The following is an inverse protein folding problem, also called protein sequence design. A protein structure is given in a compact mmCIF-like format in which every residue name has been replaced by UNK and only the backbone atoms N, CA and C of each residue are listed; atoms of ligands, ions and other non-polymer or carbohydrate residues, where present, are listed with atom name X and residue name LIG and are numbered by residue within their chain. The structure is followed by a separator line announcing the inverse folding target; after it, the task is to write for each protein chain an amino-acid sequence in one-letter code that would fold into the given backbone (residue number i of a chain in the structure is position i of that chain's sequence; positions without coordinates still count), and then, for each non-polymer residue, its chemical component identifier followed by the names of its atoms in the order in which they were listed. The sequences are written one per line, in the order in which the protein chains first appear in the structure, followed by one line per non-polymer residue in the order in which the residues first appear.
data_IF_925201435088
#
_entry.id   IF_925201435088
#
_cell.length_a   1.000
_cell.length_b   1.000
_cell.length_c   1.000
_cell.angle_alpha   90.00
_cell.angle_beta   90.00
_cell.angle_gamma   90.00
#
_symmetry.space_group_name_H-M   'P 1'
#
loop_
_entity.id
_entity.type
_entity.pdbx_description
1 polymer ?
#
# COMPACT_ATOMS: atom_id res chain seq x y z
N UNK A 1 27.45 53.10 -39.94
CA UNK A 1 28.05 51.68 -39.95
C UNK A 1 29.07 51.26 -39.03
N UNK A 2 29.32 50.21 -38.42
CA UNK A 2 27.87 49.03 -38.13
C UNK A 2 28.32 48.88 -36.78
N UNK A 3 27.34 47.83 -36.24
CA UNK A 3 27.10 47.91 -34.73
C UNK A 3 27.93 46.65 -33.95
N UNK A 4 28.34 46.48 -33.26
CA UNK A 4 27.71 45.13 -32.37
C UNK A 4 28.66 44.71 -31.13
N UNK A 5 27.68 44.68 -30.14
CA UNK A 5 27.89 44.21 -28.56
C UNK A 5 28.75 43.28 -28.41
N UNK A 6 29.64 43.26 -27.43
CA UNK A 6 30.07 41.83 -26.65
C UNK A 6 29.59 42.00 -25.15
N UNK A 7 28.92 41.26 -24.28
CA UNK A 7 28.77 40.35 -23.32
C UNK A 7 30.20 40.30 -22.65
N UNK A 8 30.35 40.52 -21.31
CA UNK A 8 31.68 40.04 -20.12
C UNK A 8 31.15 39.81 -19.36
N UNK A 9 31.58 38.75 -18.45
CA UNK A 9 30.74 38.17 -17.76
C UNK A 9 31.53 38.35 -16.13
N UNK A 10 30.78 38.94 -15.34
CA UNK A 10 31.86 39.63 -13.96
C UNK A 10 31.78 38.04 -13.31
N UNK A 11 33.24 38.25 -13.41
CA UNK A 11 34.16 37.59 -12.16
C UNK A 11 33.64 37.61 -10.85
N UNK A 12 32.94 36.05 -10.37
CA UNK A 12 32.68 35.38 -9.20
C UNK A 12 33.27 34.68 -8.60
N UNK A 13 34.43 35.40 -8.00
CA UNK A 13 36.07 34.42 -7.59
C UNK A 13 34.98 33.48 -5.98
N UNK A 14 34.93 31.72 -6.11
CA UNK A 14 35.14 30.87 -5.03
C UNK A 14 36.29 31.51 -3.92
N UNK A 15 35.94 32.52 -3.38
CA UNK A 15 36.40 33.14 -1.58
C UNK A 15 35.74 33.39 -0.65
N UNK A 16 35.18 32.49 -0.39
CA UNK A 16 33.80 32.92 1.22
C UNK A 16 33.17 31.37 1.65
N UNK A 17 34.06 30.27 1.61
CA UNK A 17 33.05 29.13 2.00
C UNK A 17 32.79 29.10 3.73
N UNK A 18 31.88 30.32 3.87
CA UNK A 18 31.02 30.18 4.92
C UNK A 18 30.59 28.78 5.22
N UNK A 19 31.21 27.66 6.58
CA UNK A 19 30.74 26.77 7.39
C UNK A 19 29.50 26.98 7.82
N UNK A 20 28.55 26.02 6.68
CA UNK A 20 27.16 26.23 7.50
C UNK A 20 26.70 24.85 8.53
N UNK A 21 26.83 25.47 9.78
CA UNK A 21 26.51 24.58 10.86
C UNK A 21 25.27 24.09 10.98
N UNK A 22 25.20 22.78 10.93
CA UNK A 22 23.67 22.20 11.27
C UNK A 22 23.27 22.09 12.21
N UNK A 23 22.24 22.91 12.84
CA UNK A 23 21.25 23.24 14.01
C UNK A 23 20.72 24.10 14.38
N UNK A 24 20.24 24.99 13.19
CA UNK A 24 19.05 25.47 13.65
C UNK A 24 18.29 25.94 12.27
N UNK A 25 17.55 24.72 12.03
CA UNK A 25 16.12 25.30 11.01
C UNK A 25 15.00 24.54 11.68
N UNK A 26 13.65 25.56 11.60
CA UNK A 26 12.50 25.15 12.62
C UNK A 26 12.07 24.04 12.01
N UNK A 27 11.70 23.30 12.95
CA UNK A 27 11.26 21.90 12.09
C UNK A 27 9.11 22.25 11.78
N UNK A 28 9.40 22.72 10.45
CA UNK A 28 8.23 22.71 10.17
C UNK A 28 7.75 21.22 9.54
N UNK A 29 6.44 21.00 10.14
CA UNK A 29 6.19 19.83 9.82
C UNK A 29 6.15 18.94 8.11
N UNK A 30 6.85 18.42 7.81
CA UNK A 30 7.22 18.16 6.43
C UNK A 30 6.13 16.76 5.67
N UNK A 31 4.90 17.13 5.92
CA UNK A 31 3.55 16.72 4.83
C UNK A 31 3.44 17.42 4.01
N UNK A 32 4.08 16.92 3.08
CA UNK A 32 3.35 17.91 1.75
C UNK A 32 2.00 16.99 1.21
N UNK A 33 0.85 17.85 1.77
CA UNK A 33 -0.11 17.78 1.44
C UNK A 33 -0.36 18.18 0.37
N UNK A 34 -0.31 17.75 -1.00
CA UNK A 34 -0.21 18.53 -2.10
C UNK A 34 -1.49 18.85 -2.53
N UNK A 35 -2.50 19.21 -2.62
CA UNK A 35 -3.36 19.84 -2.50
C UNK A 35 -3.92 18.93 -3.98
N UNK A 36 -3.66 18.82 -4.72
CA UNK A 36 -4.52 17.66 -6.12
C UNK A 36 -3.54 16.40 -6.54
N UNK A 37 -2.90 16.04 -5.44
CA UNK A 37 -2.77 14.50 -5.54
C UNK A 37 -3.69 13.63 -6.29
N UNK A 38 -3.43 13.15 -7.00
CA UNK A 38 -4.27 11.87 -7.36
C UNK A 38 -4.39 11.16 -6.49
N UNK A 39 -3.55 10.23 -5.78
CA UNK A 39 -3.70 9.53 -4.72
C UNK A 39 -4.04 10.30 -3.06
N UNK A 40 -5.06 9.40 -2.65
CA UNK A 40 -6.12 10.34 -1.51
C UNK A 40 -5.25 8.92 -0.19
N UNK A 41 -4.89 9.47 0.68
CA UNK A 41 -5.29 8.59 2.15
C UNK A 41 -6.24 7.51 2.28
N UNK A 42 -6.53 6.16 2.31
CA UNK A 42 -7.43 5.60 2.11
C UNK A 42 -8.06 5.77 3.39
N UNK A 43 -9.48 5.75 3.28
CA UNK A 43 -9.85 6.23 4.58
C UNK A 43 -10.15 4.56 5.48
N UNK A 44 -10.59 4.32 6.55
CA UNK A 44 -10.80 3.16 7.24
C UNK A 44 -12.32 2.62 6.77
N UNK A 45 -12.07 1.22 6.59
CA UNK A 45 -13.31 0.60 6.62
C UNK A 45 -14.36 1.06 7.74
N UNK A 46 -15.40 1.75 7.35
CA UNK A 46 -16.61 1.66 8.47
C UNK A 46 -17.20 -0.04 8.69
N UNK A 47 -17.28 -0.26 10.15
CA UNK A 47 -17.88 -1.47 9.96
C UNK A 47 -19.86 -0.90 10.00
N UNK A 48 -20.66 -1.38 9.02
CA UNK A 48 -22.31 -1.19 9.21
C UNK A 48 -22.65 -1.65 9.98
N UNK A 49 -22.36 -3.42 9.68
CA UNK A 49 -23.11 -4.62 10.29
C UNK A 49 -22.27 -5.75 11.31
N UNK A 50 -22.21 -5.37 12.45
CA UNK A 50 -21.67 -6.03 13.36
C UNK A 50 -21.79 -7.35 13.12
N UNK A 51 -23.32 -7.77 13.56
CA UNK A 51 -23.43 -9.32 13.24
C UNK A 51 -23.07 -9.92 12.03
N UNK A 52 -22.97 -9.43 11.01
CA UNK A 52 -22.22 -10.17 9.79
C UNK A 52 -21.27 -10.26 10.01
N UNK A 53 -20.41 -9.30 10.81
CA UNK A 53 -19.15 -9.67 10.57
C UNK A 53 -18.38 -10.76 12.15
N UNK A 54 -19.06 -10.70 13.10
CA UNK A 54 -19.44 -11.88 13.66
C UNK A 54 -19.44 -13.17 13.03
N UNK A 55 -20.59 -13.00 12.29
CA UNK A 55 -20.84 -14.03 11.40
C UNK A 55 -19.52 -14.86 10.88
N UNK A 56 -19.16 -13.96 9.65
CA UNK A 56 -18.08 -13.85 9.04
C UNK A 56 -16.73 -14.40 9.83
N UNK A 57 -16.65 -13.68 10.95
CA UNK A 57 -15.38 -14.10 11.78
C UNK A 57 -15.66 -15.90 12.09
N UNK A 58 -17.21 -16.07 12.45
CA UNK A 58 -17.16 -17.67 12.76
C UNK A 58 -16.73 -18.48 11.87
N UNK A 59 -17.27 -18.32 10.49
CA UNK A 59 -17.26 -18.61 8.91
C UNK A 59 -15.76 -19.21 8.91
N UNK A 60 -14.65 -17.83 8.83
CA UNK A 60 -13.47 -17.96 8.67
C UNK A 60 -12.66 -18.83 9.96
N UNK A 61 -13.10 -19.50 10.65
CA UNK A 61 -12.50 -20.91 11.52
C UNK A 61 -13.37 -21.95 11.36
N UNK A 62 -14.58 -21.99 11.02
CA UNK A 62 -15.39 -23.26 10.62
C UNK A 62 -14.83 -24.24 9.95
N UNK A 63 -14.46 -25.60 10.24
CA UNK A 63 -13.96 -26.61 9.57
C UNK A 63 -15.07 -26.73 7.97
N UNK A 64 -16.62 -27.25 9.20
CA UNK A 64 -17.57 -27.80 8.20
C UNK A 64 -17.94 -26.72 7.56
N UNK A 65 -17.42 -25.52 6.88
CA UNK A 65 -17.84 -25.00 6.24
C UNK A 65 -17.48 -25.81 4.46
N UNK A 66 -15.67 -26.56 4.75
CA UNK A 66 -15.80 -27.25 3.67
C UNK A 66 -16.57 -28.57 3.49
N UNK A 67 -16.22 -29.24 2.27
CA UNK A 67 -16.98 -30.16 1.85
C UNK A 67 -16.42 -31.46 3.13
N UNK A 68 -15.38 -31.75 3.14
CA UNK A 68 -14.39 -32.43 3.71
C UNK A 68 -14.76 -32.51 5.53
N UNK A 69 -15.56 -31.36 5.86
CA UNK A 69 -15.53 -30.71 7.47
C UNK A 69 -13.94 -30.66 8.08
N UNK A 70 -13.00 -30.91 7.48
CA UNK A 70 -11.57 -30.80 8.31
C UNK A 70 -10.92 -29.53 7.88
N UNK A 71 -10.89 -28.60 6.96
CA UNK A 71 -10.16 -27.50 6.74
C UNK A 71 -11.01 -26.39 7.00
N UNK A 72 -10.69 -25.33 7.38
CA UNK A 72 -11.25 -23.65 7.50
C UNK A 72 -10.17 -22.95 6.69
N UNK A 73 -10.53 -21.67 6.56
CA UNK A 73 -9.37 -20.59 6.04
C UNK A 73 -8.53 -20.47 6.77
N UNK A 74 -8.73 -20.40 7.99
CA UNK A 74 -7.49 -20.32 9.36
C UNK A 74 -6.51 -20.92 9.02
N UNK A 75 -5.88 -22.13 8.69
CA UNK A 75 -5.01 -22.88 8.50
C UNK A 75 -3.87 -22.23 7.67
N UNK A 76 -4.30 -22.06 6.43
CA UNK A 76 -3.65 -21.72 5.29
C UNK A 76 -3.72 -20.11 5.34
N UNK A 77 -4.63 -19.23 5.64
CA UNK A 77 -4.69 -17.83 5.95
C UNK A 77 -4.56 -17.32 7.96
N UNK A 78 -3.53 -18.05 8.51
CA UNK A 78 -3.67 -17.41 9.48
C UNK A 78 -3.76 -15.90 9.98
N UNK A 79 -4.33 -15.59 10.64
CA UNK A 79 -4.96 -14.09 11.11
C UNK A 79 -3.44 -13.45 11.99
N UNK A 80 -2.76 -14.66 12.46
CA UNK A 80 -1.53 -13.99 13.78
C UNK A 80 -0.19 -13.91 12.95
N UNK A 81 -0.13 -14.51 12.13
CA UNK A 81 0.79 -15.05 10.53
C UNK A 81 0.81 -13.53 10.02
N UNK A 82 -0.06 -12.64 9.26
CA UNK A 82 -0.68 -12.37 9.20
C UNK A 82 -0.76 -12.18 7.07
N UNK A 83 -1.16 -13.94 7.87
CA UNK A 83 -0.85 -14.33 5.52
C UNK A 83 -2.24 -14.30 5.00
N UNK A 84 -3.35 -13.48 6.13
CA UNK A 84 -4.30 -13.00 5.37
C UNK A 84 -3.65 -11.61 5.46
N UNK A 85 -3.35 -10.62 4.35
CA UNK A 85 -2.75 -9.50 4.49
C UNK A 85 -3.64 -8.51 5.21
N UNK A 86 -3.18 -8.06 6.32
CA UNK A 86 -3.80 -6.94 6.96
C UNK A 86 -4.22 -5.19 6.26
N UNK A 87 -4.64 -6.04 5.07
CA UNK A 87 -4.35 -4.93 3.88
C UNK A 87 -4.82 -5.32 2.75
N UNK A 88 -6.45 -5.06 3.10
CA UNK A 88 -7.87 -5.11 1.98
C UNK A 88 -7.44 -3.98 0.68
N UNK A 89 -6.49 -3.31 1.29
CA UNK A 89 -6.50 -2.00 0.43
C UNK A 89 -5.87 -2.69 -1.01
N UNK A 90 -5.57 -3.67 -1.44
CA UNK A 90 -5.12 -4.07 -2.50
C UNK A 90 -6.56 -4.63 -3.50
N UNK A 91 -7.26 -4.11 -4.69
CA UNK A 91 -8.09 -3.87 -5.47
C UNK A 91 -8.00 -5.49 -6.03
N UNK A 92 -6.89 -5.64 -6.54
CA UNK A 92 -6.70 -6.82 -7.55
C UNK A 92 -5.71 -7.87 -6.64
N UNK A 93 -6.48 -9.20 -6.91
CA UNK A 93 -6.44 -10.43 -5.91
C UNK A 93 -5.54 -11.29 -6.45
N UNK A 94 -5.43 -12.30 -5.90
CA UNK A 94 -4.19 -13.47 -6.23
C UNK A 94 -2.94 -12.73 -6.47
N UNK A 95 -1.81 -13.72 -7.01
CA UNK A 95 -0.67 -13.39 -6.69
C UNK A 95 -0.28 -13.04 -8.76
N UNK A 96 -1.42 -13.86 -9.47
CA UNK A 96 -1.76 -12.93 -10.73
C UNK A 96 -2.69 -11.73 -11.23
N UNK A 97 -3.25 -10.91 -10.15
CA UNK A 97 -3.87 -10.01 -10.05
C UNK A 97 -4.86 -9.85 -11.09
N UNK A 98 -5.54 -11.04 -11.57
CA UNK A 98 -6.68 -10.97 -12.39
C UNK A 98 -8.34 -10.96 -11.76
N UNK A 99 -7.99 -10.82 -10.49
CA UNK A 99 -9.58 -10.88 -9.68
C UNK A 99 -9.77 -9.90 -9.23
N UNK A 100 -10.56 -8.65 -9.71
CA UNK A 100 -10.80 -7.56 -8.76
C UNK A 100 -12.12 -6.92 -8.28
N UNK A 101 -12.96 -8.30 -7.47
CA UNK A 101 -13.89 -8.33 -6.84
C UNK A 101 -12.92 -9.14 -5.44
N UNK A 102 -13.61 -8.77 -4.24
CA UNK A 102 -13.07 -9.43 -2.96
C UNK A 102 -13.84 -10.75 -2.99
N UNK A 103 -15.70 -10.59 -3.20
CA UNK A 103 -16.66 -11.25 -3.27
C UNK A 103 -16.44 -12.89 -4.21
N UNK A 104 -15.82 -12.38 -5.41
CA UNK A 104 -15.59 -13.32 -6.34
C UNK A 104 -14.24 -14.12 -5.68
N UNK A 105 -13.14 -13.29 -5.06
CA UNK A 105 -11.83 -14.61 -4.88
C UNK A 105 -12.21 -15.27 -3.66
N UNK A 106 -13.10 -14.92 -2.89
CA UNK A 106 -13.53 -15.63 -1.66
C UNK A 106 -14.63 -16.57 -2.28
N UNK A 107 -15.10 -17.10 -3.49
CA UNK A 107 -16.13 -17.98 -4.26
C UNK A 107 -15.05 -18.68 -4.97
N UNK A 108 -14.02 -17.98 -4.99
CA UNK A 108 -13.19 -18.92 -6.26
C UNK A 108 -12.16 -19.94 -4.91
N UNK A 109 -11.42 -19.03 -4.06
CA UNK A 109 -11.01 -19.84 -2.71
C UNK A 109 -12.11 -20.99 -2.23
N UNK A 110 -13.14 -20.84 -2.13
CA UNK A 110 -14.53 -21.92 -1.40
C UNK A 110 -14.22 -22.87 -2.26
N UNK A 111 -14.61 -22.92 -3.74
CA UNK A 111 -14.39 -23.83 -4.95
C UNK A 111 -13.06 -24.43 -5.19
N UNK A 112 -11.87 -23.81 -4.87
CA UNK A 112 -10.88 -24.39 -5.15
C UNK A 112 -10.22 -24.90 -4.32
N UNK A 113 -10.52 -25.00 -2.72
CA UNK A 113 -9.56 -25.17 -1.77
C UNK A 113 -10.32 -25.98 -0.55
N UNK A 114 -12.00 -25.44 -0.76
CA UNK A 114 -12.64 -26.44 0.41
C UNK A 114 -13.70 -27.30 -0.57
N UNK A 115 -13.67 -26.85 -1.86
CA UNK A 115 -14.63 -27.76 -2.68
C UNK A 115 -16.05 -27.60 -2.66
N UNK A 116 -16.20 -26.17 -2.08
CA UNK A 116 -17.26 -26.32 -1.72
C UNK A 116 -17.90 -24.59 -2.61
N UNK A 117 -19.22 -24.22 -3.06
CA UNK A 117 -20.06 -23.11 -3.24
C UNK A 117 -20.66 -22.32 -2.47
N UNK A 118 -20.32 -21.41 -2.08
CA UNK A 118 -21.22 -20.64 -1.16
C UNK A 118 -21.68 -19.92 -1.50
N UNK A 119 -22.80 -19.39 -0.36
CA UNK A 119 -23.90 -18.39 -0.78
C UNK A 119 -23.34 -17.22 -0.99
N UNK A 120 -24.20 -16.35 -1.76
CA UNK A 120 -24.36 -14.84 -1.62
C UNK A 120 -24.04 -14.27 -0.19
N UNK A 121 -24.96 -15.00 0.56
CA UNK A 121 -25.08 -14.25 2.25
C UNK A 121 -23.88 -14.59 2.44
N UNK A 122 -23.53 -16.06 2.51
CA UNK A 122 -21.96 -16.81 3.47
C UNK A 122 -20.68 -15.51 2.89
N UNK A 123 -21.02 -15.25 1.59
CA UNK A 123 -19.89 -14.87 0.85
C UNK A 123 -20.06 -13.39 1.29
N UNK A 124 -20.84 -12.93 1.35
CA UNK A 124 -21.44 -11.27 2.00
C UNK A 124 -20.23 -11.05 3.60
N UNK A 125 -21.27 -12.03 4.22
CA UNK A 125 -20.63 -12.30 5.80
C UNK A 125 -19.11 -12.27 5.89
N UNK A 126 -18.46 -13.24 4.95
CA UNK A 126 -17.21 -13.59 5.26
C UNK A 126 -16.31 -12.00 4.38
N UNK A 127 -16.56 -11.46 3.44
CA UNK A 127 -15.99 -10.60 3.11
C UNK A 127 -16.58 -9.26 4.06
N UNK A 128 -17.07 -8.62 4.89
CA UNK A 128 -17.53 -7.99 6.14
C UNK A 128 -16.72 -8.37 7.16
N UNK A 129 -16.25 -9.68 7.37
CA UNK A 129 -15.55 -9.83 8.02
C UNK A 129 -13.79 -9.31 7.52
N UNK A 130 -13.31 -9.59 6.57
CA UNK A 130 -12.34 -9.26 6.14
C UNK A 130 -12.30 -8.06 5.68
N UNK A 131 -13.15 -7.03 5.56
CA UNK A 131 -13.00 -5.46 5.46
C UNK A 131 -12.47 -5.14 6.65
N UNK A 132 -12.80 -5.96 7.64
CA UNK A 132 -12.46 -5.50 8.77
C UNK A 132 -10.76 -5.14 9.08
N UNK A 133 -10.37 -6.46 8.55
CA UNK A 133 -8.74 -6.51 8.79
C UNK A 133 -8.29 -5.40 8.10
N UNK A 134 -8.75 -4.84 7.33
CA UNK A 134 -8.14 -3.36 6.75
C UNK A 134 -7.13 -2.46 8.50
N UNK A 135 -5.98 -2.71 8.97
CA UNK A 135 -5.50 -1.98 9.80
C UNK A 135 -4.76 -0.42 9.46
N UNK A 136 -4.76 -0.02 10.99
CA UNK A 136 -3.95 1.45 10.18
C UNK A 136 -2.77 1.55 9.45
N UNK A 137 -3.17 2.70 8.20
CA UNK A 137 -1.75 2.77 7.35
C UNK A 137 -0.33 3.37 7.97
N UNK A 138 0.91 2.97 8.18
CA UNK A 138 1.89 3.43 8.11
C UNK A 138 2.01 5.03 8.25
N UNK A 139 2.01 5.61 8.44
CA UNK A 139 2.10 7.17 8.85
C UNK A 139 4.09 7.34 8.41
N UNK A 140 4.49 7.42 7.12
CA UNK A 140 6.10 7.10 6.94
C UNK A 140 6.08 8.44 6.48
N UNK A 141 7.14 9.29 7.54
CA UNK A 141 8.12 10.50 7.09
C UNK A 141 8.59 10.36 5.67
N UNK A 142 8.68 10.63 4.73
CA UNK A 142 9.29 10.90 3.73
C UNK A 142 10.55 11.24 3.82
N UNK A 143 12.01 10.11 3.76
CA UNK A 143 13.37 10.09 3.92
C UNK A 143 13.86 11.32 3.09
N UNK A 144 14.33 12.33 3.41
CA UNK A 144 15.49 13.10 2.48
C UNK A 144 16.41 12.28 2.13
N UNK A 145 16.78 11.47 0.84
CA UNK A 145 17.79 10.96 0.11
C UNK A 145 18.97 12.04 -0.15
N UNK A 146 20.13 11.34 0.11
CA UNK A 146 21.41 12.20 0.02
C UNK A 146 21.63 12.74 -1.43
N UNK A 147 22.30 13.73 -2.01
CA UNK A 147 22.73 13.86 -3.34
C UNK A 147 23.60 12.84 -3.94
N UNK A 148 23.31 12.19 -5.43
CA UNK A 148 24.50 11.76 -5.67
C UNK A 148 25.67 12.52 -6.07
N UNK A 149 26.80 11.67 -6.01
CA UNK A 149 28.23 12.32 -6.49
C UNK A 149 29.01 11.62 -7.28
N UNK A 150 30.21 12.03 -8.09
CA UNK A 150 31.18 11.48 -9.08
C UNK A 150 31.25 10.56 -9.40
N UNK A 151 31.46 9.67 -7.75
CA UNK A 151 31.55 8.20 -7.58
C UNK A 151 30.22 7.38 -7.60
N UNK A 152 28.68 7.76 -7.55
CA UNK A 152 27.57 7.26 -7.58
C UNK A 152 27.61 6.68 -9.15
N UNK A 153 27.75 5.13 -9.64
CA UNK A 153 26.98 4.75 -10.07
C UNK A 153 25.97 5.71 -11.18
N UNK A 154 26.22 5.45 -12.69
CA UNK A 154 25.15 6.08 -13.46
C UNK A 154 23.61 5.28 -13.50
N UNK A 155 22.90 5.99 -13.36
CA UNK A 155 21.57 5.14 -13.64
C UNK A 155 21.56 4.38 -15.15
N UNK A 156 21.16 3.44 -15.78
CA UNK A 156 20.83 2.60 -16.82
C UNK A 156 19.94 2.95 -17.44
N UNK A 157 18.82 3.46 -17.33
CA UNK A 157 17.03 3.21 -17.98
C UNK A 157 16.80 2.72 -18.97
N UNK A 158 17.70 2.81 -19.82
CA UNK A 158 17.16 2.42 -21.11
C UNK A 158 18.57 1.69 -22.02
N UNK A 159 19.42 0.94 -20.87
CA UNK A 159 20.47 -0.21 -21.61
C UNK A 159 20.06 -1.19 -22.48
N UNK A 160 20.97 -1.15 -23.47
CA UNK A 160 20.56 -2.12 -25.18
C UNK A 160 21.71 -3.34 -24.05
#
# INVERSE_FOLDING_TARGET
MPALTQFAKPDRRISDAAVITPADQPTKPLVSVRPNEPIKPIQPAVVENISAVDLGGGLWFDPHLSESGSLSCNPCHNLAMGSTGKRIICRLHFHDGQVNSLEEAVQIMGKIQLNKQFTNEETADIVAFLRTLTGDQPNIKLPMLPPSNASTPLPNPFGE
#
